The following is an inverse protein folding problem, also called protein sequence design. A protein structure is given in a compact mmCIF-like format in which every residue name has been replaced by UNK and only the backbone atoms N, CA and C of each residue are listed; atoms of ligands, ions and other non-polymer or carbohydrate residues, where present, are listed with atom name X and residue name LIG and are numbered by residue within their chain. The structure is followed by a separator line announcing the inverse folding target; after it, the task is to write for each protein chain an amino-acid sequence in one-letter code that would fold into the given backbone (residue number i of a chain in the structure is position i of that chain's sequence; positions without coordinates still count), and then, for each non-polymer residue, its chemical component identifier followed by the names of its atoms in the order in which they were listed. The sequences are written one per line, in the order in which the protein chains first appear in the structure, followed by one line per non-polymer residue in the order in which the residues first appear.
data_IF_354489565705
#
_entry.id   IF_354489565705
#
_cell.length_a   1.000
_cell.length_b   1.000
_cell.length_c   1.000
_cell.angle_alpha   90.00
_cell.angle_beta   90.00
_cell.angle_gamma   90.00
#
_symmetry.space_group_name_H-M   'P 1'
#
loop_
_entity.id
_entity.type
_entity.pdbx_description
1 polymer ?
#
# COMPACT_ATOMS: atom_id res chain seq x y z
N UNK A 1 -55.44 0.59 12.97
CA UNK A 1 -54.20 0.95 12.00
C UNK A 1 -52.85 1.80 13.20
N UNK A 2 -53.31 2.43 13.97
CA UNK A 2 -51.85 2.91 14.90
C UNK A 2 -51.11 1.86 15.39
N UNK A 3 -51.36 0.48 15.87
CA UNK A 3 -50.72 -0.69 16.26
C UNK A 3 -49.85 -1.49 15.08
N UNK A 4 -50.35 -1.08 14.03
CA UNK A 4 -49.55 -1.55 12.79
C UNK A 4 -48.35 -1.02 12.57
N UNK A 5 -48.40 0.35 12.32
CA UNK A 5 -47.97 1.69 11.94
C UNK A 5 -46.81 1.44 13.05
N UNK A 6 -46.92 1.63 14.56
CA UNK A 6 -45.88 1.21 15.56
C UNK A 6 -45.04 0.20 15.46
N UNK A 7 -45.44 -1.30 15.02
CA UNK A 7 -44.90 -2.25 14.60
C UNK A 7 -43.99 -2.21 13.35
N UNK A 8 -44.33 -1.90 12.70
CA UNK A 8 -43.62 -1.23 11.23
C UNK A 8 -42.17 -0.26 11.47
N UNK A 9 -42.50 0.68 12.68
CA UNK A 9 -41.38 1.88 12.85
C UNK A 9 -40.66 1.17 13.83
N UNK A 10 -40.96 0.18 14.77
CA UNK A 10 -40.29 -0.18 15.48
C UNK A 10 -38.84 -1.39 15.10
N UNK A 11 -39.56 -2.02 13.42
CA UNK A 11 -38.88 -3.27 12.58
C UNK A 11 -37.92 -2.44 12.15
N UNK A 12 -38.36 -1.28 11.73
CA UNK A 12 -37.08 -0.37 10.93
C UNK A 12 -36.25 -0.09 11.66
N UNK A 13 -36.70 0.66 12.71
CA UNK A 13 -35.44 1.15 13.94
C UNK A 13 -34.58 -0.15 14.21
N UNK A 14 -34.97 -1.40 14.17
CA UNK A 14 -34.15 -2.58 14.92
C UNK A 14 -33.12 -3.09 13.66
N UNK A 15 -33.80 -3.09 12.45
CA UNK A 15 -33.28 -2.89 10.93
C UNK A 15 -31.96 -1.91 10.81
N UNK A 16 -32.18 -1.22 10.83
CA UNK A 16 -31.65 0.37 10.93
C UNK A 16 -30.26 0.06 11.99
N UNK A 17 -30.89 -0.36 13.27
CA UNK A 17 -29.26 -0.52 14.09
C UNK A 17 -28.40 -1.81 13.49
N UNK A 18 -29.24 -2.73 13.19
CA UNK A 18 -28.99 -3.89 12.96
C UNK A 18 -27.81 -3.78 11.98
N UNK A 19 -28.55 -3.11 10.56
CA UNK A 19 -27.54 -2.36 9.49
C UNK A 19 -26.05 -1.91 9.92
N UNK A 20 -26.25 -0.83 10.74
CA UNK A 20 -25.17 0.08 11.42
C UNK A 20 -24.28 -0.31 11.69
N UNK A 21 -24.80 -1.74 12.78
CA UNK A 21 -24.01 -2.85 13.74
C UNK A 21 -23.02 -3.43 11.99
N UNK A 22 -23.63 -4.47 12.10
CA UNK A 22 -23.00 -5.18 11.19
C UNK A 22 -21.74 -4.33 10.33
N UNK A 23 -22.25 -3.22 9.45
CA UNK A 23 -21.61 -2.90 8.16
C UNK A 23 -20.19 -2.22 9.59
N UNK A 24 -20.45 -1.71 10.93
CA UNK A 24 -18.96 -1.86 11.57
C UNK A 24 -18.52 -2.84 12.10
N UNK A 25 -18.94 -4.22 12.32
CA UNK A 25 -18.38 -5.59 12.81
C UNK A 25 -17.93 -5.66 11.43
N UNK A 26 -17.82 -5.50 9.94
CA UNK A 26 -17.27 -5.77 8.97
C UNK A 26 -15.88 -5.17 8.54
N UNK A 27 -16.67 -4.05 9.17
CA UNK A 27 -15.29 -3.05 8.89
C UNK A 27 -13.72 -3.55 9.90
N UNK A 28 -13.95 -3.61 11.23
CA UNK A 28 -13.37 -4.36 12.23
C UNK A 28 -12.61 -5.61 11.93
N UNK A 29 -13.11 -6.29 11.03
CA UNK A 29 -12.88 -8.06 10.92
C UNK A 29 -12.21 -7.59 9.67
N UNK A 30 -12.73 -6.92 8.47
CA UNK A 30 -11.29 -6.07 7.26
C UNK A 30 -10.31 -6.00 7.91
N UNK A 31 -10.20 -4.84 8.63
CA UNK A 31 -8.81 -4.01 9.85
C UNK A 31 -8.40 -5.31 10.37
N UNK A 32 -9.04 -6.25 11.21
CA UNK A 32 -8.09 -7.20 11.68
C UNK A 32 -7.35 -8.42 10.30
N UNK A 33 -7.73 -8.47 9.27
CA UNK A 33 -7.26 -9.06 8.59
C UNK A 33 -6.31 -8.56 7.76
N UNK A 34 -6.89 -7.67 7.76
CA UNK A 34 -5.48 -6.34 7.15
C UNK A 34 -4.15 -6.44 7.74
N UNK A 35 -4.25 -5.82 9.09
CA UNK A 35 -3.30 -6.55 10.43
C UNK A 35 -2.27 -7.75 10.28
N UNK A 36 -3.14 -8.88 10.32
CA UNK A 36 -2.63 -9.98 10.12
C UNK A 36 -1.63 -10.16 8.73
N UNK A 37 -2.34 -9.69 7.93
CA UNK A 37 -1.09 -9.77 6.79
C UNK A 37 0.32 -8.66 6.86
N UNK A 38 -0.16 -7.52 7.64
CA UNK A 38 0.74 -6.67 7.63
C UNK A 38 2.10 -7.61 8.83
N UNK A 39 1.64 -8.12 9.89
CA UNK A 39 2.44 -8.71 10.99
C UNK A 39 2.92 -9.82 10.69
N UNK A 40 2.40 -10.78 9.59
CA UNK A 40 2.96 -11.69 8.85
C UNK A 40 4.36 -11.33 7.76
N UNK A 41 4.19 -10.20 7.24
CA UNK A 41 5.16 -9.54 6.66
C UNK A 41 6.04 -9.02 7.48
N UNK A 42 6.20 -8.62 8.90
CA UNK A 42 6.67 -8.52 10.05
C UNK A 42 7.72 -9.51 10.12
N UNK A 43 7.08 -10.91 10.29
CA UNK A 43 7.82 -11.84 10.91
C UNK A 43 8.27 -12.23 9.68
N UNK A 44 8.24 -12.09 8.37
CA UNK A 44 8.96 -12.41 7.50
C UNK A 44 10.27 -11.52 7.51
N UNK A 45 10.68 -10.24 8.35
CA UNK A 45 11.48 -9.43 8.45
C UNK A 45 11.57 -8.28 7.16
N UNK A 46 10.23 -7.93 7.11
CA UNK A 46 9.92 -6.97 6.38
C UNK A 46 9.73 -5.62 6.95
N UNK A 47 9.70 -4.67 6.97
CA UNK A 47 8.81 -3.60 7.70
C UNK A 47 7.99 -3.36 7.02
N UNK A 48 6.76 -3.72 7.26
CA UNK A 48 5.79 -3.18 6.76
C UNK A 48 4.43 -2.47 7.53
N UNK A 49 4.50 -1.08 6.95
CA UNK A 49 3.23 -0.72 7.79
C UNK A 49 1.73 -0.17 7.12
N UNK A 50 0.22 0.32 7.68
CA UNK A 50 -0.24 0.68 7.16
C UNK A 50 -1.33 1.78 7.56
N UNK A 51 -1.66 2.57 6.83
CA UNK A 51 -2.47 3.97 7.36
C UNK A 51 -4.11 3.11 7.76
N UNK A 52 -4.99 4.04 7.63
CA UNK A 52 -6.73 3.93 7.77
C UNK A 52 -6.95 2.60 6.59
N UNK A 53 -7.63 1.47 7.37
CA UNK A 53 -8.64 0.81 6.35
C UNK A 53 -9.98 1.17 6.98
N UNK A 54 -10.72 1.44 5.66
CA UNK A 54 -11.77 1.68 5.60
C UNK A 54 -12.71 0.25 4.46
N UNK A 55 -13.92 -0.14 5.09
CA UNK A 55 -14.86 -1.38 4.35
C UNK A 55 -15.85 -0.60 3.93
N UNK A 56 -16.33 -0.62 3.06
CA UNK A 56 -17.51 -0.60 2.55
C UNK A 56 -18.37 -1.38 2.02
N UNK A 57 -19.54 -1.98 2.94
CA UNK A 57 -20.51 -2.77 2.50
C UNK A 57 -21.21 -3.14 1.18
N UNK A 58 -21.64 -1.56 1.30
CA UNK A 58 -22.71 -0.85 -0.10
C UNK A 58 -21.84 -1.09 -0.95
N UNK A 59 -21.39 -0.38 -1.21
CA UNK A 59 -19.92 -0.85 -2.58
C UNK A 59 -19.24 -1.91 -2.70
N UNK A 60 -18.59 -2.88 -1.73
CA UNK A 60 -17.88 -3.65 -1.40
C UNK A 60 -16.74 -3.21 -1.84
N UNK A 61 -16.34 -2.10 -1.08
CA UNK A 61 -14.78 -1.80 -1.37
C UNK A 61 -13.73 -1.37 -0.61
N UNK A 62 -12.76 -2.18 -0.81
CA UNK A 62 -11.89 -2.31 0.24
C UNK A 62 -10.88 -0.41 0.23
N UNK A 63 -10.65 0.04 1.07
CA UNK A 63 -9.29 1.26 0.89
C UNK A 63 -8.38 1.24 2.20
N UNK A 64 -7.41 1.28 1.85
CA UNK A 64 -6.14 1.21 2.68
C UNK A 64 -5.33 2.24 2.38
N UNK A 65 -5.00 2.95 3.29
CA UNK A 65 -3.95 4.59 3.17
C UNK A 65 -2.97 3.66 3.43
N UNK A 66 -2.10 4.89 2.81
CA UNK A 66 -0.57 5.21 3.69
C UNK A 66 0.22 3.52 3.83
N UNK A 67 0.25 2.51 2.56
CA UNK A 67 0.61 1.48 2.93
C UNK A 67 2.78 1.86 2.92
N UNK A 68 3.13 1.21 3.37
CA UNK A 68 4.82 1.71 3.39
C UNK A 68 5.18 -0.08 3.61
N UNK A 69 5.80 -0.78 2.54
CA UNK A 69 6.43 -1.97 2.73
C UNK A 69 8.25 -1.80 2.54
N UNK A 70 8.74 -1.85 3.62
CA UNK A 70 10.67 -1.78 3.39
C UNK A 70 11.13 -3.24 3.87
N UNK A 71 12.03 -3.99 2.69
CA UNK A 71 12.78 -5.03 3.10
C UNK A 71 13.85 -4.51 4.44
N UNK A 72 14.17 -6.27 4.40
CA UNK A 72 14.73 -6.47 5.73
C UNK A 72 16.10 -5.80 5.68
N UNK A 73 16.57 -5.69 4.24
CA UNK A 73 17.86 -5.35 3.71
C UNK A 73 18.07 -3.84 3.34
N UNK A 74 16.50 -2.95 4.01
CA UNK A 74 16.70 -1.36 3.50
C UNK A 74 16.84 -1.58 2.00
N UNK A 75 17.00 -2.08 0.92
CA UNK A 75 17.37 -2.21 -0.37
C UNK A 75 16.39 -1.92 -0.91
N UNK A 76 15.08 -2.23 -0.91
CA UNK A 76 14.01 -2.61 -1.38
C UNK A 76 12.56 -1.51 -0.29
N UNK A 77 12.34 -0.51 -0.68
CA UNK A 77 11.18 0.21 -0.56
C UNK A 77 9.58 0.58 -1.48
N UNK A 78 8.62 0.24 -0.85
CA UNK A 78 7.52 0.30 -1.69
C UNK A 78 6.63 1.06 -1.22
N UNK A 79 6.15 2.36 -1.23
CA UNK A 79 5.01 2.71 -0.59
C UNK A 79 4.34 3.08 -2.00
N UNK A 80 2.67 3.05 -1.25
CA UNK A 80 1.21 3.50 -1.63
C UNK A 80 0.80 4.58 -1.03
N UNK A 81 0.56 5.76 -1.71
CA UNK A 81 -0.31 6.43 -0.66
C UNK A 81 -1.84 6.07 -0.35
N UNK A 82 -2.48 5.31 -1.21
CA UNK A 82 -3.98 5.07 -1.36
C UNK A 82 -3.74 3.67 -1.83
N UNK A 83 -4.63 2.45 -1.66
CA UNK A 83 -5.23 1.36 -2.43
C UNK A 83 -6.74 0.86 -2.20
N UNK A 84 -7.39 1.34 -3.32
CA UNK A 84 -8.88 1.07 -3.64
C UNK A 84 -8.97 -0.21 -4.50
N UNK A 85 -9.85 -1.12 -3.64
CA UNK A 85 -10.53 -2.33 -4.58
C UNK A 85 -11.86 -1.83 -4.51
N UNK A 86 -12.15 -2.41 -5.50
CA UNK A 86 -13.94 -2.15 -5.56
C UNK A 86 -14.34 -3.52 -6.43
N UNK A 87 -15.86 -4.11 -5.54
CA UNK A 87 -16.64 -4.87 -6.52
C UNK A 87 -16.05 -6.38 -5.59
N UNK A 88 -15.41 -6.04 -4.78
CA UNK A 88 -14.97 -7.92 -4.03
C UNK A 88 -15.60 -8.16 -3.84
N UNK A 89 -15.76 -10.19 -4.33
CA UNK A 89 -16.27 -11.07 -4.62
C UNK A 89 -15.58 -11.85 -3.33
N UNK A 90 -16.83 -11.99 -2.47
CA UNK A 90 -16.74 -13.61 -1.95
C UNK A 90 -16.05 -14.54 -2.75
N UNK A 91 -14.69 -15.02 -2.25
CA UNK A 91 -14.04 -15.98 -2.54
C UNK A 91 -14.85 -17.31 -2.47
N UNK A 92 -14.49 -17.47 -3.88
CA UNK A 92 -14.87 -18.64 -4.80
C UNK A 92 -14.19 -19.73 -4.96
N UNK A 93 -14.01 -21.00 -4.42
CA UNK A 93 -13.39 -22.08 -5.12
C UNK A 93 -11.48 -21.56 -4.96
N UNK A 94 -11.35 -21.03 -3.92
CA UNK A 94 -9.93 -20.28 -3.42
C UNK A 94 -9.54 -19.43 -4.50
N UNK A 95 -9.90 -18.77 -4.87
CA UNK A 95 -10.02 -17.52 -5.96
C UNK A 95 -10.58 -16.31 -5.54
N UNK A 96 -9.80 -15.15 -5.46
CA UNK A 96 -10.48 -13.80 -5.08
C UNK A 96 -10.95 -13.55 -6.23
N UNK A 97 -11.79 -12.50 -6.57
CA UNK A 97 -11.73 -11.78 -7.66
C UNK A 97 -12.30 -10.30 -6.86
N UNK A 98 -11.71 -9.42 -7.90
CA UNK A 98 -12.26 -7.51 -7.70
C UNK A 98 -12.58 -7.42 -8.82
N UNK A 99 -13.38 -6.49 -9.32
CA UNK A 99 -13.50 -5.75 -10.43
C UNK A 99 -13.16 -4.64 -10.75
N UNK A 100 -11.94 -4.07 -9.87
CA UNK A 100 -11.53 -2.84 -10.20
C UNK A 100 -10.15 -2.40 -8.95
N UNK A 101 -9.25 -2.83 -9.42
CA UNK A 101 -7.84 -2.52 -7.96
C UNK A 101 -7.18 -1.25 -8.36
N UNK A 102 -7.63 0.02 -7.59
CA UNK A 102 -6.97 1.51 -8.27
C UNK A 102 -5.41 1.33 -7.17
N UNK A 103 -4.51 1.68 -7.39
CA UNK A 103 -3.24 2.43 -6.31
C UNK A 103 -3.09 3.54 -6.84
N UNK A 104 -2.83 4.29 -6.19
CA UNK A 104 -2.88 5.68 -6.44
C UNK A 104 -1.10 6.22 -5.60
N UNK A 105 -0.85 6.80 -6.54
CA UNK A 105 1.18 7.27 -6.31
C UNK A 105 1.60 6.30 -5.26
N UNK A 106 2.05 5.09 -6.22
CA UNK A 106 3.11 4.09 -6.15
C UNK A 106 4.54 4.58 -6.92
N UNK A 107 5.04 4.39 -5.15
CA UNK A 107 6.33 4.68 -5.02
C UNK A 107 7.64 3.57 -5.03
N UNK A 108 8.27 3.56 -5.96
CA UNK A 108 9.08 2.12 -5.71
C UNK A 108 10.89 2.45 -5.56
N UNK A 109 11.43 2.30 -4.69
CA UNK A 109 12.83 2.74 -4.26
C UNK A 109 13.41 1.42 -4.51
N UNK A 110 14.69 1.44 -5.41
CA UNK A 110 15.76 -0.27 -5.35
C UNK A 110 16.68 0.92 -5.18
N UNK A 111 17.56 -0.14 -4.43
CA UNK A 111 19.18 0.25 -4.16
C UNK A 111 19.80 -0.65 -4.21
N UNK A 112 21.00 -1.23 -4.69
CA UNK A 112 21.70 -1.98 -5.01
C UNK A 112 22.40 -2.71 -3.53
N UNK A 113 22.00 -1.39 -2.74
CA UNK A 113 23.34 -2.10 -1.65
C UNK A 113 22.38 -0.67 -0.37
N UNK A 114 22.38 -1.23 0.75
CA UNK A 114 21.64 -0.06 1.79
C UNK A 114 22.66 1.63 2.00
N UNK A 115 22.34 2.52 1.74
CA UNK A 115 22.97 3.72 1.09
C UNK A 115 23.52 4.08 -0.02
N UNK A 116 23.73 2.99 -1.13
CA UNK A 116 24.09 3.18 -2.44
C UNK A 116 22.78 4.09 -3.43
N UNK A 117 23.23 4.21 -4.48
CA UNK A 117 22.41 5.01 -5.60
C UNK A 117 21.30 4.24 -5.80
N UNK A 118 19.78 4.68 -5.53
CA UNK A 118 18.68 4.48 -5.39
C UNK A 118 17.87 4.81 -6.68
N UNK A 119 17.60 3.65 -7.33
CA UNK A 119 16.37 3.88 -8.59
C UNK A 119 15.00 3.71 -7.91
N UNK A 120 14.47 5.00 -8.14
CA UNK A 120 12.99 5.50 -7.49
C UNK A 120 12.27 5.46 -9.07
N UNK A 121 11.01 5.01 -8.90
CA UNK A 121 10.28 4.71 -9.89
C UNK A 121 8.70 5.18 -9.32
N UNK A 122 8.38 6.47 -9.86
CA UNK A 122 7.41 6.91 -9.72
C UNK A 122 5.70 6.32 -10.55
N UNK A 123 4.73 6.17 -10.10
CA UNK A 123 3.66 5.62 -10.73
C UNK A 123 2.28 6.69 -10.26
N UNK A 124 1.74 7.58 -10.84
CA UNK A 124 0.80 8.64 -10.25
C UNK A 124 -0.79 7.52 -10.09
N UNK A 125 -0.92 6.49 -11.00
CA UNK A 125 -2.21 6.15 -10.77
C UNK A 125 -1.86 4.40 -11.19
N UNK A 126 -2.06 3.49 -10.74
CA UNK A 126 -2.48 2.11 -11.36
C UNK A 126 -3.35 1.59 -11.44
N UNK A 127 -4.42 1.05 -12.43
CA UNK A 127 -5.69 0.91 -12.53
C UNK A 127 -5.39 -0.57 -13.11
N UNK A 128 -6.26 -1.68 -12.25
CA UNK A 128 -6.48 -3.09 -12.84
C UNK A 128 -8.21 -3.13 -12.80
N UNK A 129 -8.41 -4.20 -13.92
CA UNK A 129 -10.04 -4.10 -14.06
C UNK A 129 -10.15 -5.58 -14.08
N UNK A 130 -10.92 -5.99 -13.75
CA UNK A 130 -11.67 -7.49 -13.37
C UNK A 130 -10.55 -8.48 -13.26
N UNK A 131 -9.95 -8.44 -11.76
CA UNK A 131 -9.24 -9.32 -11.17
C UNK A 131 -9.34 -9.94 -11.23
N UNK A 132 -9.13 -11.46 -11.29
CA UNK A 132 -8.81 -12.80 -10.73
C UNK A 132 -7.80 -13.43 -10.35
N UNK A 133 -7.24 -13.58 -9.18
CA UNK A 133 -6.50 -13.99 -8.51
C UNK A 133 -6.57 -15.37 -7.24
N UNK A 134 -5.48 -15.93 -6.84
CA UNK A 134 -5.68 -17.24 -5.84
C UNK A 134 -5.72 -16.51 -4.44
N UNK A 135 -6.64 -16.53 -3.79
CA UNK A 135 -7.17 -16.29 -2.03
C UNK A 135 -5.50 -16.27 -1.47
N UNK A 136 -4.91 -17.42 -1.54
CA UNK A 136 -3.76 -17.74 -1.04
C UNK A 136 -2.40 -17.36 -1.91
N UNK A 137 -1.51 -16.55 -1.43
CA UNK A 137 -0.30 -16.05 -1.74
C UNK A 137 0.77 -17.49 -2.10
N UNK A 138 0.75 -18.36 -3.49
CA UNK A 138 1.55 -19.45 -3.32
C UNK A 138 2.70 -19.23 -2.55
N UNK A 139 2.86 -20.43 -1.52
CA UNK A 139 4.25 -20.29 -0.93
C UNK A 139 5.41 -20.51 -1.91
N UNK A 140 6.15 -20.21 -1.77
CA UNK A 140 7.40 -20.53 -2.88
C UNK A 140 7.72 -21.93 -2.21
N UNK A 141 7.77 -22.58 -3.44
CA UNK A 141 8.46 -24.19 -3.21
C UNK A 141 10.07 -23.70 -2.93
N UNK A 142 10.06 -24.13 -1.91
CA UNK A 142 11.67 -24.70 -1.49
C UNK A 142 11.97 -25.29 -2.60
N UNK A 143 12.33 -24.40 -3.74
CA UNK A 143 12.63 -25.30 -5.20
C UNK A 143 14.22 -25.05 -5.13
N UNK A 144 14.75 -26.32 -4.86
CA UNK A 144 16.57 -26.39 -5.28
C UNK A 144 16.16 -26.69 -6.60
N UNK A 145 17.22 -25.05 -7.14
CA UNK A 145 17.25 -24.64 -8.73
C UNK A 145 17.30 -23.62 -8.88
N UNK A 146 18.22 -23.21 -10.11
CA UNK A 146 18.55 -21.68 -10.64
C UNK A 146 17.49 -21.16 -11.41
N UNK A 147 16.41 -21.35 -11.38
CA UNK A 147 14.92 -21.19 -12.17
C UNK A 147 14.11 -20.99 -11.45
N UNK A 148 14.36 -21.47 -10.00
CA UNK A 148 13.09 -21.75 -9.09
C UNK A 148 11.73 -20.42 -8.64
N UNK A 149 12.93 -19.52 -8.68
CA UNK A 149 12.27 -17.75 -8.89
C UNK A 149 11.31 -17.48 -9.84
N UNK A 150 12.00 -17.99 -10.93
CA UNK A 150 11.07 -17.81 -12.66
C UNK A 150 9.90 -18.85 -12.50
N UNK A 151 10.00 -20.11 -12.06
CA UNK A 151 9.14 -20.66 -12.28
C UNK A 151 7.90 -20.59 -11.09
N UNK A 152 8.03 -20.15 -10.50
CA UNK A 152 6.83 -19.51 -9.62
C UNK A 152 6.36 -18.45 -9.95
N UNK A 153 7.22 -17.44 -10.39
CA UNK A 153 6.47 -16.56 -10.92
C UNK A 153 5.61 -16.43 -12.19
N UNK A 154 6.49 -17.54 -13.15
CA UNK A 154 5.29 -17.92 -14.13
C UNK A 154 4.00 -18.22 -13.48
N UNK A 155 4.42 -19.43 -12.33
CA UNK A 155 2.81 -19.96 -12.28
C UNK A 155 1.92 -19.64 -11.50
N UNK A 156 2.41 -18.55 -10.58
CA UNK A 156 1.71 -17.40 -9.89
C UNK A 156 0.78 -16.67 -11.45
N UNK A 157 1.64 -16.17 -11.94
CA UNK A 157 0.47 -15.05 -13.20
C UNK A 157 0.27 -16.34 -14.23
N UNK A 158 0.46 -17.07 -14.54
CA UNK A 158 -0.82 -18.36 -14.67
C UNK A 158 -2.45 -18.52 -13.91
N UNK A 159 -1.90 -17.97 -12.69
CA UNK A 159 -2.99 -18.27 -12.13
C UNK A 159 -3.85 -16.83 -11.51
N UNK A 160 -3.53 -16.13 -12.43
CA UNK A 160 -3.29 -14.17 -12.45
C UNK A 160 -4.53 -13.90 -13.22
N UNK A 161 -5.72 -13.01 -13.89
CA UNK A 161 -6.58 -13.33 -14.73
C UNK A 161 -6.65 -11.45 -14.36
N UNK A 162 -6.52 -10.74 -15.59
CA UNK A 162 -7.22 -9.71 -15.48
C UNK A 162 -7.23 -8.83 -16.81
N UNK A 163 -8.45 -8.11 -16.75
CA UNK A 163 -9.34 -7.97 -18.33
C UNK A 163 -8.70 -6.56 -18.76
N UNK A 164 -7.54 -5.78 -18.14
CA UNK A 164 -7.22 -4.33 -18.57
C UNK A 164 -6.26 -3.86 -17.08
N UNK A 165 -4.80 -3.64 -17.46
CA UNK A 165 -3.94 -2.96 -16.79
C UNK A 165 -3.64 -1.57 -17.56
N UNK A 166 -3.98 -0.59 -16.61
CA UNK A 166 -3.78 0.82 -17.41
C UNK A 166 -2.74 1.37 -16.29
N UNK A 167 -1.61 1.08 -16.37
CA UNK A 167 -0.15 1.89 -15.87
C UNK A 167 0.20 3.08 -17.13
N UNK A 168 0.38 4.43 -16.39
CA UNK A 168 0.91 5.53 -16.83
C UNK A 168 2.41 5.28 -17.03
N UNK A 169 3.05 5.80 -17.89
CA UNK A 169 4.42 5.73 -18.21
C UNK A 169 5.36 5.84 -16.86
N UNK A 170 6.09 5.12 -16.19
CA UNK A 170 6.79 5.05 -15.24
C UNK A 170 7.82 6.27 -15.59
N UNK A 171 7.42 7.39 -14.92
CA UNK A 171 8.73 8.35 -14.68
C UNK A 171 9.93 7.82 -13.99
N UNK A 172 11.14 7.61 -13.93
CA UNK A 172 12.47 8.00 -13.51
C UNK A 172 12.57 9.34 -12.85
N UNK A 173 12.33 9.42 -11.07
CA UNK A 173 12.45 10.73 -10.67
C UNK A 173 13.38 11.23 -11.13
N UNK A 174 14.23 12.35 -11.20
CA UNK A 174 15.17 13.13 -11.41
C UNK A 174 16.01 13.38 -9.41
N UNK A 175 17.23 12.98 -10.01
CA UNK A 175 17.99 13.06 -8.90
C UNK A 175 17.80 14.03 -8.15
N UNK A 176 17.52 14.16 -7.14
CA UNK A 176 17.69 15.69 -6.06
C UNK A 176 19.29 15.97 -6.03
N UNK A 177 19.94 16.86 -6.62
CA UNK A 177 21.09 16.99 -6.19
C UNK A 177 20.70 17.77 -5.02
N UNK A 178 21.38 17.27 -3.67
CA UNK A 178 21.26 17.59 -2.56
C UNK A 178 22.93 19.04 -2.99
N UNK A 179 22.18 20.35 -2.69
CA UNK A 179 23.42 21.19 -3.03
C UNK A 179 24.16 20.91 -1.59
N UNK A 180 25.68 20.62 -2.00
CA UNK A 180 26.37 20.41 -1.30
C UNK A 180 27.06 21.70 -0.51
N UNK A 181 26.48 21.67 0.83
CA UNK A 181 26.80 22.32 1.28
C UNK A 181 28.66 23.28 0.88
N UNK A 182 28.82 24.40 0.62
CA UNK A 182 30.39 24.78 0.71
C UNK A 182 30.03 25.40 1.82
N UNK A 183 31.18 25.02 2.83
CA UNK A 183 31.38 25.40 3.48
C UNK A 183 32.07 26.51 3.59
N UNK A 184 31.74 27.99 3.17
CA UNK A 184 33.06 28.80 2.80
C UNK A 184 33.31 29.13 4.15
N UNK A 185 34.80 28.71 4.47
CA UNK A 185 35.26 28.67 5.57
C UNK A 185 36.15 30.38 5.81
N UNK A 186 35.61 31.33 5.54
CA UNK A 186 35.23 32.97 5.31
C UNK A 186 35.79 33.59 6.84
N UNK A 187 37.24 33.51 7.23
CA UNK A 187 37.42 34.04 8.55
C UNK A 187 37.59 35.64 8.68
N UNK A 188 36.55 36.55 9.09
CA UNK A 188 36.78 37.96 8.63
C UNK A 188 38.49 38.35 9.69
N UNK A 189 39.23 39.39 8.94
CA UNK A 189 40.28 39.57 9.45
C UNK A 189 40.53 40.53 10.93
N UNK A 190 41.35 40.68 12.18
CA UNK A 190 41.11 41.28 12.94
C UNK A 190 40.66 42.84 12.61
N UNK A 191 40.10 43.56 13.74
CA UNK A 191 40.00 44.67 13.93
C UNK A 191 41.32 45.49 14.63
N UNK A 192 42.04 46.51 13.88
CA UNK A 192 43.23 47.57 14.40
C UNK A 192 42.69 47.99 14.84
N UNK A 193 43.27 48.58 16.56
CA UNK A 193 43.09 49.07 17.42
C UNK A 193 43.12 50.52 17.09
N UNK A 194 42.43 51.97 17.95
CA UNK A 194 42.87 52.85 17.43
C UNK A 194 43.71 53.86 18.14
N UNK A 195 44.39 54.68 16.80
CA UNK A 195 45.90 54.77 17.05
C UNK A 195 45.26 56.28 17.83
N UNK A 196 45.97 56.28 19.19
CA UNK A 196 46.25 57.73 20.23
C UNK A 196 47.26 58.37 19.83
N UNK A 197 47.51 59.40 19.58
CA UNK A 197 48.13 60.83 19.51
C UNK A 197 47.87 62.06 19.85
N UNK A 198 48.59 62.43 21.08
CA UNK A 198 48.69 63.63 21.10
C UNK A 198 48.64 64.60 20.80
#
# INVERSE_FOLDING_TARGET
MRKIVLGVVALAILAGAAFVGFTQWTQARARAEVEQVFTALRLHGAKATHGDVGFDLASRSLTIDAISLESADGRERITVANLIARGISPPKDGQFSAKSIELNALDVTLAERPGADSARYQLPRVQIEDYQGPTAVLSVPAGEGKHAALRFGLRHFATLSASKVQAPEAHRAPRRCRPRAISTGWKPPPSTPPRSSP
#
